data_IF_369818833742
#
_entry.id   IF_369818833742
#
_cell.length_a   1.000
_cell.length_b   1.000
_cell.length_c   1.000
_cell.angle_alpha   90.00
_cell.angle_beta   90.00
_cell.angle_gamma   90.00
#
_symmetry.space_group_name_H-M   'P 1'
#
loop_
_entity.id
_entity.type
_entity.pdbx_description
1 polymer ?
#
# COMPACT_ATOMS: atom_id res chain seq x y z
N UNK A 1 11.06 9.49 2.73
CA UNK A 1 10.23 10.91 3.43
C UNK A 1 9.82 10.05 4.34
N UNK A 2 9.52 10.68 5.61
CA UNK A 2 8.64 10.60 6.42
C UNK A 2 7.31 10.49 6.22
N UNK A 3 7.21 11.44 5.72
CA UNK A 3 5.66 12.17 5.21
C UNK A 3 4.47 11.33 4.38
N UNK A 4 5.50 10.67 3.32
CA UNK A 4 5.20 9.66 2.07
C UNK A 4 4.77 8.27 2.91
N UNK A 5 5.52 8.01 3.94
CA UNK A 5 5.04 6.71 4.86
C UNK A 5 3.74 6.63 5.90
N UNK A 6 3.39 7.87 6.17
CA UNK A 6 2.15 8.42 6.99
C UNK A 6 1.18 8.37 6.13
N UNK A 7 1.04 8.78 4.78
CA UNK A 7 0.28 8.87 4.03
C UNK A 7 0.03 7.47 4.10
N UNK A 8 0.97 6.84 3.61
CA UNK A 8 0.52 5.26 3.56
C UNK A 8 0.14 4.59 4.45
N UNK A 9 -0.04 4.44 6.17
CA UNK A 9 -0.21 4.28 7.00
C UNK A 9 -1.32 4.50 7.49
N UNK A 10 -2.12 6.09 7.10
CA UNK A 10 -3.50 6.77 7.30
C UNK A 10 -4.10 5.73 5.90
N UNK A 11 -3.97 5.82 4.46
CA UNK A 11 -4.64 4.77 4.06
C UNK A 11 -4.68 3.20 4.14
N UNK A 12 -4.42 2.30 4.89
CA UNK A 12 -4.17 1.25 5.53
C UNK A 12 -4.80 1.46 6.60
N UNK A 13 -5.02 2.15 7.83
CA UNK A 13 -5.89 2.33 8.76
C UNK A 13 -7.07 2.84 7.63
N UNK A 14 -7.28 3.62 7.34
CA UNK A 14 -8.97 3.57 6.41
C UNK A 14 -9.46 2.65 5.78
N UNK A 15 -9.05 2.12 5.17
CA UNK A 15 -9.06 0.99 4.46
C UNK A 15 -9.22 -0.11 5.84
N UNK A 16 -9.08 -0.46 7.00
CA UNK A 16 -9.51 -1.39 7.53
C UNK A 16 -10.71 -1.02 8.35
N UNK A 17 -10.36 0.40 8.63
CA UNK A 17 -11.88 1.06 9.43
C UNK A 17 -13.07 0.65 9.22
N UNK A 18 -12.89 1.11 7.50
CA UNK A 18 -14.21 0.62 6.47
C UNK A 18 -14.37 -0.54 6.05
N UNK A 19 -13.39 -1.49 6.67
CA UNK A 19 -13.32 -2.77 6.40
C UNK A 19 -13.33 -3.33 4.84
N UNK A 20 -12.65 -2.24 3.96
CA UNK A 20 -12.67 -2.46 2.94
C UNK A 20 -10.60 -2.29 1.84
N UNK A 21 -10.82 -3.58 1.43
CA UNK A 21 -9.72 -3.42 0.81
C UNK A 21 -9.46 -2.72 0.01
N UNK A 22 -10.29 -2.96 -0.80
CA UNK A 22 -10.89 -1.93 -2.20
C UNK A 22 -10.24 -0.13 -2.10
N UNK A 23 -10.53 0.02 -1.10
CA UNK A 23 -9.98 1.46 -0.95
C UNK A 23 -8.55 1.66 -1.04
N UNK A 24 -7.83 0.68 0.05
CA UNK A 24 -6.17 0.56 -0.37
C UNK A 24 -5.89 0.08 -1.63
N UNK A 25 -6.34 -0.43 -2.48
CA UNK A 25 -5.99 -1.08 -3.96
C UNK A 25 -6.60 0.16 -5.08
N UNK A 26 -7.46 0.88 -4.56
CA UNK A 26 -7.72 2.47 -5.27
C UNK A 26 -6.41 3.13 -4.90
N UNK A 27 -6.10 3.27 -4.01
CA UNK A 27 -5.00 4.43 -3.31
C UNK A 27 -3.66 4.11 -4.16
N UNK A 28 -3.63 2.99 -3.74
CA UNK A 28 -2.16 2.42 -4.55
C UNK A 28 -2.37 2.57 -6.08
N UNK A 29 -3.35 2.21 -7.13
CA UNK A 29 -3.52 2.35 -8.32
C UNK A 29 -3.41 3.51 -8.74
N UNK A 30 -4.34 4.41 -8.01
CA UNK A 30 -4.14 6.32 -8.13
C UNK A 30 -2.48 6.72 -7.85
N UNK A 31 -2.09 6.04 -6.84
CA UNK A 31 -0.28 6.83 -6.70
C UNK A 31 0.36 6.34 -7.62
N UNK A 32 0.41 4.96 -7.83
CA UNK A 32 0.89 4.82 -9.56
C UNK A 32 0.84 5.40 -10.69
N UNK A 33 -0.29 5.98 -10.91
CA UNK A 33 -0.59 6.70 -12.26
C UNK A 33 0.25 7.74 -11.82
N UNK A 34 0.05 8.59 -10.66
CA UNK A 34 0.82 9.90 -10.37
C UNK A 34 2.32 9.33 -10.30
N UNK A 35 2.82 8.43 -10.01
CA UNK A 35 4.47 8.05 -9.78
C UNK A 35 4.82 8.22 -11.72
N UNK A 36 3.84 7.40 -11.98
CA UNK A 36 4.77 7.00 -13.45
C UNK A 36 4.66 8.42 -14.50
N UNK A 37 3.68 9.01 -14.29
CA UNK A 37 3.46 10.65 -14.49
C UNK A 37 4.57 11.25 -13.82
N UNK A 38 4.87 11.26 -13.35
CA UNK A 38 6.59 11.60 -12.69
C UNK A 38 7.81 10.63 -13.03
N UNK A 39 7.87 10.32 -13.85
CA UNK A 39 8.90 9.53 -14.24
C UNK A 39 9.74 7.98 -13.24
N UNK A 40 8.65 7.90 -12.45
CA UNK A 40 8.91 6.79 -11.20
C UNK A 40 8.66 5.54 -12.00
N UNK A 41 9.35 4.26 -11.43
CA UNK A 41 8.84 3.20 -12.33
C UNK A 41 8.19 2.35 -10.89
N UNK A 42 6.75 1.47 -11.09
CA UNK A 42 5.96 1.11 -10.50
C UNK A 42 6.82 0.09 -9.16
N UNK A 43 8.16 -0.38 -9.53
CA UNK A 43 8.94 -1.31 -8.88
C UNK A 43 9.10 -0.85 -7.52
N UNK A 44 9.17 0.72 -7.66
CA UNK A 44 9.35 1.77 -6.67
C UNK A 44 8.43 1.98 -5.42
N UNK A 45 7.35 1.60 -5.75
CA UNK A 45 6.15 1.57 -5.18
C UNK A 45 5.52 0.05 -4.47
N UNK A 46 6.05 -1.06 -5.24
CA UNK A 46 6.19 -2.19 -4.87
C UNK A 46 6.59 -2.26 -3.61
N UNK A 47 8.36 -2.13 -3.34
CA UNK A 47 9.65 -1.68 -2.96
C UNK A 47 8.83 -1.50 -1.58
N UNK A 48 8.53 -0.20 -1.55
CA UNK A 48 8.27 0.40 -0.59
C UNK A 48 6.49 -0.59 0.33
N UNK A 49 5.48 -1.09 -0.31
CA UNK A 49 4.97 -1.23 -0.04
C UNK A 49 5.66 -2.70 1.16
N UNK A 50 6.18 -3.54 0.03
CA UNK A 50 7.19 -4.57 1.15
C UNK A 50 7.87 -4.27 2.08
N UNK A 51 8.72 -3.26 1.93
CA UNK A 51 9.44 -2.45 3.13
C UNK A 51 8.33 -2.13 4.71
N UNK A 52 7.19 -1.76 4.19
CA UNK A 52 5.59 -1.37 5.17
C UNK A 52 5.44 -3.02 5.35
N UNK A 53 5.32 -3.86 4.72
CA UNK A 53 4.81 -5.18 5.43
C UNK A 53 5.73 -5.86 6.15
N UNK A 54 7.31 -5.59 5.73
CA UNK A 54 8.03 -5.99 6.93
C UNK A 54 8.42 -5.58 8.17
N UNK A 55 7.85 -4.26 8.73
CA UNK A 55 8.38 -3.48 9.30
C UNK A 55 6.94 -3.72 9.98
N UNK A 56 5.87 -3.74 9.73
CA UNK A 56 4.28 -3.47 10.46
C UNK A 56 4.66 -4.95 11.66
N UNK A 57 5.27 -5.67 11.48
CA UNK A 57 5.66 -6.98 12.24
C UNK A 57 5.69 -6.40 13.32
N UNK A 58 4.87 -6.62 14.75
CA UNK A 58 5.07 -6.26 15.93
C UNK A 58 5.17 -4.85 16.22
N UNK A 59 4.41 -4.21 15.49
CA UNK A 59 4.01 -2.30 15.84
C UNK A 59 2.31 -2.55 15.77
N UNK A 60 1.89 -3.56 15.49
CA UNK A 60 0.26 -3.67 15.76
C UNK A 60 -0.59 -4.60 16.27
N UNK A 61 -1.52 -4.89 16.45
CA UNK A 61 -2.09 -5.78 17.10
C UNK A 61 -2.28 -6.92 15.80
N UNK A 62 -2.45 -8.41 16.15
CA UNK A 62 -2.39 -9.28 15.13
C UNK A 62 -3.34 -9.10 13.94
N UNK A 63 -4.53 -9.03 14.73
CA UNK A 63 -5.61 -8.18 13.55
C UNK A 63 -5.38 -7.76 12.52
N UNK A 64 -4.85 -6.38 12.67
CA UNK A 64 -4.16 -5.29 12.51
C UNK A 64 -3.40 -5.48 11.14
N UNK A 65 -2.37 -6.59 11.71
CA UNK A 65 -1.29 -6.70 11.50
C UNK A 65 -1.73 -7.58 10.11
N UNK A 66 -2.58 -8.68 10.03
CA UNK A 66 -3.18 -9.55 9.13
C UNK A 66 -3.81 -8.70 7.97
N UNK A 67 -4.73 -8.20 8.29
CA UNK A 67 -5.80 -7.00 7.86
C UNK A 67 -4.69 -6.39 6.77
N UNK A 68 -3.79 -5.60 7.30
CA UNK A 68 -3.04 -4.67 6.47
C UNK A 68 -1.85 -5.47 5.43
N UNK A 69 -1.36 -6.56 6.00
CA UNK A 69 -0.66 -7.52 5.26
C UNK A 69 -1.59 -8.08 3.62
N UNK A 70 -3.16 -8.48 4.07
CA UNK A 70 -3.92 -8.40 3.25
C UNK A 70 -4.12 -7.19 1.66
N UNK A 71 -4.17 -6.12 2.53
CA UNK A 71 -4.48 -5.04 1.52
C UNK A 71 -2.71 -4.33 0.62
N UNK A 72 -2.04 -5.03 1.86
CA UNK A 72 -0.96 -4.30 0.97
C UNK A 72 -0.65 -5.19 -0.23
N UNK A 73 -0.35 -6.77 0.03
CA UNK A 73 -0.25 -7.53 -0.72
C UNK A 73 -1.87 -7.12 -1.99
N UNK A 74 -3.00 -7.23 -2.01
CA UNK A 74 -3.54 -7.06 -3.24
C UNK A 74 -3.31 -5.64 -3.77
N UNK A 75 -2.68 -4.89 -3.26
CA UNK A 75 -2.24 -3.31 -3.79
C UNK A 75 -1.12 -3.79 -4.66
N UNK A 76 -0.07 -4.18 -4.51
CA UNK A 76 0.95 -5.18 -5.11
C UNK A 76 0.19 -5.70 -6.13
N UNK A 77 -0.24 -6.89 -6.08
CA UNK A 77 -1.05 -7.55 -7.39
C UNK A 77 -1.57 -6.57 -8.28
N UNK A 78 -2.30 -6.00 -7.84
CA UNK A 78 -3.10 -4.82 -8.90
C UNK A 78 -2.14 -4.03 -9.16
N UNK A 79 -1.18 -3.49 -8.87
CA UNK A 79 -0.19 -2.39 -9.05
C UNK A 79 0.98 -3.15 -10.20
N UNK A 80 1.09 -4.50 -9.90
CA UNK A 80 1.82 -5.38 -11.17
C UNK A 80 0.82 -5.77 -12.62
N UNK A 81 -0.47 -6.07 -12.00
CA UNK A 81 -1.84 -5.98 -13.54
C UNK A 81 -1.22 -5.01 -14.46
N UNK A 82 -1.18 -3.90 -13.77
CA UNK A 82 -1.69 -3.02 -14.51
C UNK A 82 0.01 -3.16 -16.06
N UNK A 83 -0.98 -3.39 -16.86
CA UNK A 83 0.17 -3.13 -18.09
C UNK A 83 0.24 -2.49 -18.27
N UNK A 84 1.37 -1.84 -18.93
CA UNK A 84 1.74 -0.37 -19.33
C UNK A 84 1.46 -0.16 -21.06
#
# INVERSE_FOLDING_TARGET
CREDNQHHFHSLETAYQMKQEKIYVDYALWLNGILVKHGMDKQHLIDNFERIERRIKEKVDDEKEEAFKTYLQAAIQAVNEISE
#
